data_IF_310509092598
#
_entry.id   IF_310509092598
#
_cell.length_a   1.000
_cell.length_b   1.000
_cell.length_c   1.000
_cell.angle_alpha   90.00
_cell.angle_beta   90.00
_cell.angle_gamma   90.00
#
_symmetry.space_group_name_H-M   'P 1'
#
loop_
_entity.id
_entity.type
_entity.pdbx_description
1 polymer ?
#
# COMPACT_ATOMS: atom_id res chain seq x y z
N UNK A 1 1.30 3.75 -25.42
CA UNK A 1 1.66 2.82 -26.62
C UNK A 1 3.28 2.81 -26.70
N UNK A 2 3.62 3.88 -27.12
CA UNK A 2 5.03 3.89 -27.50
C UNK A 2 5.60 3.90 -26.36
N UNK A 3 5.86 4.43 -25.26
CA UNK A 3 6.58 4.63 -23.90
C UNK A 3 6.32 2.80 -23.08
N UNK A 4 5.28 2.25 -23.44
CA UNK A 4 5.26 0.59 -23.07
C UNK A 4 6.14 -0.38 -23.86
N UNK A 5 6.00 -0.09 -25.18
CA UNK A 5 6.62 -0.85 -26.31
C UNK A 5 8.22 -0.45 -25.71
N UNK A 6 8.90 0.87 -25.49
CA UNK A 6 10.25 1.04 -24.88
C UNK A 6 10.24 0.50 -23.99
N UNK A 7 9.30 -0.13 -22.67
CA UNK A 7 9.73 -0.55 -21.68
C UNK A 7 9.73 -2.09 -21.91
N UNK A 8 9.23 -2.92 -22.81
CA UNK A 8 9.02 -4.49 -22.95
C UNK A 8 10.37 -4.92 -22.80
N UNK A 9 11.22 -4.58 -22.63
CA UNK A 9 12.58 -5.35 -22.07
C UNK A 9 12.87 -5.18 -20.94
N UNK A 10 12.35 -4.86 -20.25
CA UNK A 10 12.69 -4.41 -18.56
C UNK A 10 11.67 -5.72 -17.51
N UNK A 11 12.67 -6.10 -16.62
CA UNK A 11 11.51 -7.42 -15.88
C UNK A 11 10.79 -6.64 -15.24
N UNK A 12 10.20 -5.53 -14.82
CA UNK A 12 9.12 -5.14 -14.38
C UNK A 12 9.02 -4.05 -14.69
N UNK A 13 7.50 -3.73 -14.70
CA UNK A 13 6.97 -2.09 -15.61
C UNK A 13 6.12 -1.25 -14.77
N UNK A 14 5.82 -0.49 -14.54
CA UNK A 14 4.82 0.38 -13.30
C UNK A 14 4.44 1.53 -14.26
N UNK A 15 2.71 1.05 -14.07
CA UNK A 15 1.99 2.11 -14.82
C UNK A 15 1.47 2.83 -13.67
N UNK A 16 1.68 4.26 -13.29
CA UNK A 16 0.98 5.26 -12.22
C UNK A 16 -0.17 5.78 -13.26
N UNK A 17 -1.58 5.69 -12.40
CA UNK A 17 -3.15 5.68 -12.81
C UNK A 17 -3.43 5.08 -14.29
N UNK A 18 -4.58 5.49 -14.70
CA UNK A 18 -5.32 4.54 -15.49
C UNK A 18 -5.95 2.85 -15.98
N UNK A 19 -5.75 2.89 -14.15
CA UNK A 19 -6.52 1.39 -13.74
C UNK A 19 -7.69 1.35 -12.86
N UNK A 20 -8.16 2.22 -12.78
CA UNK A 20 -10.06 2.41 -12.06
C UNK A 20 -11.06 2.09 -12.73
N UNK A 21 -12.01 2.57 -12.73
CA UNK A 21 -13.14 2.73 -13.37
C UNK A 21 -14.02 3.61 -14.28
N UNK A 22 -12.97 4.78 -14.70
CA UNK A 22 -13.51 5.88 -15.22
C UNK A 22 -13.54 6.15 -16.47
N UNK A 23 -14.33 6.83 -16.90
CA UNK A 23 -14.39 6.98 -18.65
C UNK A 23 -13.12 7.66 -18.97
N UNK A 24 -11.84 7.62 -18.45
CA UNK A 24 -10.48 8.24 -18.83
C UNK A 24 -9.26 6.92 -18.58
N UNK A 25 -10.00 5.28 -17.72
CA UNK A 25 -8.92 4.18 -17.89
C UNK A 25 -8.85 3.70 -19.00
N UNK A 26 -7.96 4.37 -19.66
CA UNK A 26 -7.49 3.29 -20.82
C UNK A 26 -6.34 2.60 -21.00
N UNK A 27 -5.53 2.62 -19.85
CA UNK A 27 -4.75 1.12 -19.65
C UNK A 27 -4.66 -0.20 -19.94
N UNK A 28 -5.90 -0.41 -18.98
CA UNK A 28 -6.35 -1.83 -19.19
C UNK A 28 -6.71 -2.43 -20.58
N UNK A 29 -7.56 -1.45 -21.11
CA UNK A 29 -7.69 -1.74 -22.84
C UNK A 29 -6.36 -2.04 -23.28
N UNK A 30 -5.60 -1.02 -23.37
CA UNK A 30 -4.04 -1.21 -23.62
C UNK A 30 -3.38 -1.84 -23.60
N UNK A 31 -3.35 -2.81 -22.33
CA UNK A 31 -2.21 -3.50 -21.96
C UNK A 31 -2.96 -5.15 -22.70
N UNK A 32 -4.05 -5.09 -22.30
CA UNK A 32 -4.92 -6.12 -23.54
C UNK A 32 -4.39 -6.85 -24.72
N UNK A 33 -5.07 -5.18 -25.21
CA UNK A 33 -4.21 -4.88 -27.36
C UNK A 33 -2.94 -5.30 -26.80
N UNK A 34 -1.97 -5.32 -25.92
CA UNK A 34 -0.83 -5.89 -26.25
C UNK A 34 0.14 -7.38 -25.69
N UNK A 35 -1.11 -7.36 -25.47
CA UNK A 35 -1.25 -9.61 -25.22
C UNK A 35 -0.89 -9.31 -23.72
N UNK A 36 -0.82 -8.51 -22.58
CA UNK A 36 -0.45 -8.45 -21.42
C UNK A 36 -1.51 -9.66 -20.87
N UNK A 37 -1.16 -10.41 -20.17
CA UNK A 37 -1.96 -11.67 -19.17
C UNK A 37 -2.62 -11.21 -17.92
N UNK A 38 -3.60 -10.93 -17.79
CA UNK A 38 -4.15 -10.21 -16.29
C UNK A 38 -4.24 -11.31 -15.43
N UNK A 39 -3.28 -11.78 -14.70
CA UNK A 39 -3.52 -12.36 -13.14
C UNK A 39 -4.35 -11.94 -12.49
N UNK A 40 -4.62 -10.51 -11.71
CA UNK A 40 -5.58 -9.36 -11.29
C UNK A 40 -6.26 -8.51 -11.23
N UNK A 41 -6.94 -7.92 -11.04
CA UNK A 41 -7.28 -6.56 -11.11
C UNK A 41 -8.25 -6.34 -10.13
N UNK A 42 -7.97 -5.53 -9.12
CA UNK A 42 -8.71 -5.14 -7.92
C UNK A 42 -8.28 -5.99 -6.73
N UNK A 43 -7.79 -5.24 -5.54
CA UNK A 43 -7.58 -6.19 -4.49
C UNK A 43 -8.65 -5.19 -3.14
N UNK A 44 -9.09 -6.18 -2.30
CA UNK A 44 -9.87 -5.62 -1.34
C UNK A 44 -9.61 -4.98 -0.15
N UNK A 45 -8.45 -3.78 -0.48
CA UNK A 45 -7.80 -3.22 0.32
C UNK A 45 -8.06 -1.34 -0.34
N UNK A 46 -8.57 -1.04 1.30
CA UNK A 46 -7.90 1.05 0.96
C UNK A 46 -6.74 1.34 1.98
N UNK A 47 -6.05 2.27 1.42
CA UNK A 47 -6.20 2.93 -0.02
C UNK A 47 -5.68 1.45 -0.98
N UNK A 48 -6.12 1.84 -2.11
CA UNK A 48 -5.41 1.23 -3.23
C UNK A 48 -6.22 -0.22 -4.51
N UNK A 49 -7.62 -0.06 -3.53
CA UNK A 49 -8.43 -1.23 -4.97
C UNK A 49 -7.85 -1.38 -6.13
N UNK A 50 -7.46 -0.29 -7.02
CA UNK A 50 -7.72 -0.68 -8.32
C UNK A 50 -6.19 -0.87 -8.99
N UNK A 51 -5.68 -1.90 -7.79
CA UNK A 51 -4.48 -2.67 -8.51
C UNK A 51 -4.91 -3.83 -9.27
N UNK A 52 -3.75 -3.26 -10.57
CA UNK A 52 -3.51 -4.17 -12.00
C UNK A 52 -2.48 -4.89 -11.53
N UNK A 53 -2.30 -6.43 -11.79
CA UNK A 53 -1.07 -7.58 -11.63
C UNK A 53 -1.64 -8.19 -12.98
N UNK A 54 -0.33 -8.05 -14.15
CA UNK A 54 -0.39 -9.23 -15.04
C UNK A 54 1.26 -9.38 -15.19
N UNK A 55 1.18 -9.93 -16.46
CA UNK A 55 2.42 -10.88 -17.13
C UNK A 55 2.44 -10.84 -18.30
N UNK A 56 3.90 -10.12 -19.30
CA UNK A 56 3.99 -10.05 -20.53
C UNK A 56 5.55 -10.90 -20.61
N UNK A 57 5.48 -12.21 -21.00
CA UNK A 57 6.28 -12.55 -21.08
C UNK A 57 7.35 -13.02 -19.90
N UNK A 58 8.76 -12.15 -20.43
CA UNK A 58 9.41 -12.23 -18.91
C UNK A 58 8.63 -10.84 -17.65
N UNK A 59 8.52 -10.27 -18.34
CA UNK A 59 8.03 -8.70 -17.95
C UNK A 59 6.88 -9.19 -16.80
N UNK A 60 6.76 -8.50 -15.08
CA UNK A 60 5.89 -8.06 -14.23
C UNK A 60 5.47 -6.82 -14.31
N UNK A 61 3.78 -6.58 -14.44
CA UNK A 61 3.37 -5.60 -14.73
C UNK A 61 2.64 -5.22 -13.94
N UNK A 62 2.62 -4.14 -12.86
CA UNK A 62 1.90 -3.58 -11.79
C UNK A 62 1.19 -2.03 -12.43
N UNK A 63 0.21 -2.13 -12.35
CA UNK A 63 -0.77 -0.99 -12.42
C UNK A 63 -0.94 -0.51 -11.42
N UNK A 64 -0.27 0.78 -10.98
CA UNK A 64 -0.83 1.18 -9.52
C UNK A 64 -1.80 2.44 -9.92
N UNK A 65 -2.51 2.69 -8.43
CA UNK A 65 -2.99 4.16 -8.60
C UNK A 65 -3.35 5.15 -9.02
N UNK A 66 -3.90 6.25 -9.13
CA UNK A 66 -3.60 7.38 -9.76
C UNK A 66 -2.91 8.41 -8.32
N UNK A 67 -4.08 8.01 -7.51
CA UNK A 67 -4.35 8.81 -6.02
C UNK A 67 -2.21 8.53 -5.31
N UNK A 68 -1.80 9.40 -4.91
CA UNK A 68 -0.35 9.28 -4.26
C UNK A 68 0.08 8.36 -3.18
N UNK A 69 -1.34 8.64 -2.24
CA UNK A 69 -0.80 7.88 -0.96
C UNK A 69 -1.58 5.87 -1.10
N UNK A 70 -2.72 6.20 -2.00
CA UNK A 70 -2.64 4.80 -2.85
C UNK A 70 -2.06 3.73 -3.40
N UNK A 71 -1.39 4.92 -4.46
CA UNK A 71 -0.05 4.50 -5.11
C UNK A 71 1.09 3.72 -4.37
N UNK A 72 1.43 4.46 -3.21
CA UNK A 72 2.85 4.59 -2.47
C UNK A 72 2.45 3.22 -1.63
N UNK A 73 0.88 2.74 -0.83
CA UNK A 73 0.83 1.93 0.11
C UNK A 73 1.02 0.73 -1.11
N UNK A 74 0.26 0.75 -1.83
CA UNK A 74 0.14 -0.59 -3.11
C UNK A 74 1.43 -1.14 -3.12
N UNK A 75 2.19 0.06 -3.63
CA UNK A 75 3.95 -0.10 -4.09
C UNK A 75 4.63 -0.77 -3.01
N UNK A 76 4.45 -0.62 -1.89
CA UNK A 76 5.39 -1.08 -0.26
C UNK A 76 4.50 -2.34 -0.10
N UNK A 77 2.89 -2.78 -0.04
CA UNK A 77 2.74 -3.91 0.13
C UNK A 77 2.49 -5.16 -1.03
N UNK A 78 2.48 -4.97 -2.38
CA UNK A 78 2.50 -5.33 -3.19
C UNK A 78 3.69 -5.78 -4.43
N UNK A 79 4.04 -4.63 -4.65
CA UNK A 79 5.28 -4.12 -5.40
C UNK A 79 6.74 -4.31 -5.11
N UNK A 80 7.02 -3.78 -3.80
CA UNK A 80 8.43 -4.18 -3.25
C UNK A 80 8.57 -5.48 -2.69
N UNK A 81 7.57 -6.08 -2.35
CA UNK A 81 7.94 -7.46 -2.32
C UNK A 81 8.05 -8.01 -3.09
N UNK A 82 7.35 -8.12 -4.23
CA UNK A 82 8.07 -8.82 -5.54
C UNK A 82 9.21 -8.38 -6.08
N UNK A 83 9.83 -7.45 -6.47
CA UNK A 83 10.96 -6.64 -6.54
C UNK A 83 12.36 -7.14 -5.26
N UNK A 84 11.67 -7.46 -4.01
CA UNK A 84 12.93 -7.93 -3.41
C UNK A 84 13.18 -9.79 -3.65
N UNK A 85 11.72 -10.37 -3.87
CA UNK A 85 12.00 -11.85 -4.32
C UNK A 85 12.90 -12.15 -5.73
N UNK A 86 12.31 -11.36 -6.25
CA UNK A 86 12.99 -11.31 -7.90
C UNK A 86 14.45 -10.79 -7.66
N UNK A 87 15.34 -9.59 -6.92
CA UNK A 87 16.50 -10.11 -6.02
C UNK A 87 16.56 -11.21 -5.51
N UNK A 88 16.29 -12.35 -5.08
CA UNK A 88 17.08 -13.27 -4.12
C UNK A 88 17.55 -12.71 -2.37
N UNK A 89 16.04 -11.64 -2.11
CA UNK A 89 16.18 -10.79 -0.88
C UNK A 89 15.42 -12.55 -0.03
N UNK A 90 15.62 -12.44 1.33
CA UNK A 90 15.43 -13.64 2.20
C UNK A 90 14.18 -13.05 2.77
N UNK A 91 14.25 -11.65 3.34
CA UNK A 91 12.95 -11.07 3.83
C UNK A 91 12.25 -10.42 2.79
N UNK A 92 11.55 -10.37 2.62
CA UNK A 92 10.39 -9.77 1.85
C UNK A 92 9.92 -8.67 1.85
N UNK A 93 8.97 -8.25 3.47
CA UNK A 93 8.70 -7.43 3.84
C UNK A 93 9.10 -7.17 5.51
N UNK A 94 8.99 -6.51 5.94
CA UNK A 94 9.06 -5.88 7.35
C UNK A 94 7.73 -6.72 7.84
N UNK A 95 8.47 -6.94 9.22
CA UNK A 95 7.45 -7.82 10.45
C UNK A 95 6.54 -6.57 10.88
N UNK A 96 5.13 -7.47 10.67
CA UNK A 96 4.14 -6.86 11.54
C UNK A 96 4.59 -6.59 13.04
N UNK A 97 4.34 -5.01 13.90
CA UNK A 97 4.40 -5.03 15.25
C UNK A 97 3.38 -4.98 15.83
N UNK A 98 3.00 -5.53 17.15
CA UNK A 98 1.55 -4.99 17.87
C UNK A 98 2.15 -3.80 18.89
N UNK A 99 1.46 -2.50 18.35
CA UNK A 99 1.07 -1.20 18.99
C UNK A 99 -0.07 -0.78 19.96
N UNK A 100 0.01 -0.30 20.75
CA UNK A 100 -1.21 0.21 21.37
C UNK A 100 -1.65 1.93 20.70
N UNK A 101 -3.27 2.05 20.14
CA UNK A 101 -3.60 3.04 19.83
C UNK A 101 -3.88 3.86 20.85
N UNK A 102 -2.84 4.91 20.43
CA UNK A 102 -3.29 6.75 20.83
C UNK A 102 -4.43 7.17 21.02
N UNK A 103 -5.01 7.09 19.69
CA UNK A 103 -6.52 7.56 19.69
C UNK A 103 -7.22 6.62 19.64
N UNK A 104 -8.51 6.83 19.19
CA UNK A 104 -10.00 5.79 18.79
C UNK A 104 -9.79 6.18 17.27
N UNK A 105 -9.86 4.44 16.72
CA UNK A 105 -10.38 4.31 15.29
C UNK A 105 -11.82 4.04 15.48
N UNK A 106 -12.30 4.79 14.04
CA UNK A 106 -13.35 4.49 13.71
C UNK A 106 -13.98 3.05 13.17
N UNK A 107 -15.42 2.36 13.33
CA UNK A 107 -15.45 0.97 12.67
C UNK A 107 -14.92 0.62 11.58
N UNK A 108 -14.32 -0.48 11.02
CA UNK A 108 -13.17 -0.93 9.72
C UNK A 108 -14.97 -0.85 8.60
N UNK A 109 -14.37 -0.61 7.78
CA UNK A 109 -15.40 -0.84 6.46
C UNK A 109 -15.10 -1.80 6.02
N UNK A 110 -15.71 -2.31 4.85
CA UNK A 110 -15.77 -3.84 3.65
C UNK A 110 -14.71 -4.41 3.26
N UNK A 111 -13.65 -3.50 3.70
CA UNK A 111 -12.31 -3.85 3.29
C UNK A 111 -11.49 -3.93 4.22
N UNK A 112 -10.39 -4.39 4.01
CA UNK A 112 -9.03 -4.38 4.98
C UNK A 112 -8.29 -2.58 4.83
N UNK A 113 -8.27 -1.55 5.60
CA UNK A 113 -8.03 -0.37 6.01
C UNK A 113 -6.39 -0.54 6.65
N UNK A 114 -5.63 -0.22 5.90
CA UNK A 114 -4.37 -0.16 5.87
C UNK A 114 -4.31 1.80 6.32
N UNK A 115 -4.37 2.05 7.74
CA UNK A 115 -4.71 3.35 8.17
C UNK A 115 -3.03 3.94 8.26
N UNK A 116 -2.87 5.01 7.38
CA UNK A 116 -1.77 5.30 7.89
C UNK A 116 -1.15 6.33 9.23
N UNK A 117 -0.23 6.38 9.96
CA UNK A 117 0.01 6.30 11.68
C UNK A 117 1.39 6.63 11.90
N UNK A 118 1.72 7.71 13.10
CA UNK A 118 2.80 7.44 13.74
C UNK A 118 3.03 6.59 14.69
N UNK A 119 3.86 5.69 14.35
CA UNK A 119 4.55 5.06 15.59
C UNK A 119 5.69 5.11 15.89
N UNK A 120 5.35 4.87 17.46
CA UNK A 120 6.44 5.55 18.65
C UNK A 120 6.85 4.53 19.08
N UNK A 121 8.37 4.36 20.10
CA UNK A 121 8.40 3.27 20.91
C UNK A 121 8.38 4.47 22.47
N UNK A 122 7.53 3.93 22.99
CA UNK A 122 7.67 4.27 24.67
C UNK A 122 8.52 3.09 25.56
N UNK A 123 9.87 3.19 26.14
CA UNK A 123 10.11 2.15 26.69
C UNK A 123 9.53 0.61 25.91
N UNK A 124 9.66 -0.38 26.61
CA UNK A 124 9.17 -1.53 25.89
C UNK A 124 7.56 -1.58 24.94
N UNK A 125 6.92 -0.97 24.96
CA UNK A 125 5.72 -0.80 23.96
C UNK A 125 6.14 0.06 23.01
N UNK A 126 5.06 -0.41 21.84
CA UNK A 126 4.97 0.51 21.21
C UNK A 126 3.38 1.14 21.10
N UNK A 127 3.86 2.62 20.94
CA UNK A 127 2.33 3.22 20.66
C UNK A 127 2.06 3.74 19.15
N UNK A 128 1.10 3.90 18.45
CA UNK A 128 0.75 4.48 17.34
C UNK A 128 -0.60 5.43 17.13
N UNK A 129 -0.27 6.50 16.66
CA UNK A 129 -1.13 7.30 16.33
C UNK A 129 -1.77 7.57 14.61
N UNK A 130 -3.07 7.58 14.79
CA UNK A 130 -3.66 7.54 13.27
C UNK A 130 -3.53 8.87 13.35
N UNK A 131 -3.07 9.01 11.81
CA UNK A 131 -3.06 10.36 11.42
C UNK A 131 -4.74 10.76 10.88
N UNK A 132 -5.06 12.21 11.13
CA UNK A 132 -6.53 12.42 10.95
C UNK A 132 -6.68 12.11 9.01
N UNK A 133 -5.87 12.54 8.19
CA UNK A 133 -6.19 13.09 6.82
C UNK A 133 -6.07 11.31 6.33
N UNK A 134 -6.98 10.39 6.63
CA UNK A 134 -7.30 9.19 5.56
C UNK A 134 -7.29 9.10 4.03
N UNK A 135 -7.72 10.35 3.63
CA UNK A 135 -7.67 10.32 1.58
C UNK A 135 -6.77 9.69 0.86
N UNK A 136 -7.03 9.11 0.05
CA UNK A 136 -5.84 8.43 -0.89
C UNK A 136 -5.31 9.91 -1.71
N UNK A 137 -5.80 10.61 -1.91
CA UNK A 137 -5.01 11.86 -1.85
C UNK A 137 -4.15 12.47 -1.41
N UNK A 138 -3.77 12.51 0.14
CA UNK A 138 -3.52 13.12 0.96
C UNK A 138 -1.62 12.84 1.06
N UNK A 139 -0.74 13.68 -0.30
CA UNK A 139 0.18 13.75 0.41
C UNK A 139 1.39 13.72 1.39
N UNK A 140 0.52 14.69 2.18
CA UNK A 140 1.27 15.35 3.55
C UNK A 140 0.89 13.64 4.70
N UNK A 141 -0.26 13.59 5.12
CA UNK A 141 -0.26 12.44 5.35
C UNK A 141 0.69 11.18 4.63
N UNK A 142 1.34 11.19 4.26
CA UNK A 142 2.79 10.08 3.65
C UNK A 142 3.69 10.52 4.57
N UNK A 143 4.12 12.13 4.37
CA UNK A 143 5.57 12.76 4.75
C UNK A 143 5.11 12.64 6.26
N UNK A 144 4.10 12.96 7.27
CA UNK A 144 4.04 12.21 8.34
C UNK A 144 3.92 10.83 9.02
N UNK A 145 3.54 9.92 7.85
CA UNK A 145 3.38 8.53 8.38
C UNK A 145 4.62 8.08 8.21
N UNK A 146 5.33 7.24 9.28
CA UNK A 146 6.33 6.31 9.21
C UNK A 146 5.65 4.39 9.73
N UNK A 147 4.03 4.50 9.47
CA UNK A 147 3.72 3.45 10.02
C UNK A 147 2.66 3.38 9.08
N UNK A 148 1.62 1.79 8.90
CA UNK A 148 0.10 1.45 8.62
C UNK A 148 -0.17 0.60 9.33
N UNK A 149 -1.60 1.03 10.28
CA UNK A 149 -2.10 0.34 11.07
C UNK A 149 -2.82 -0.98 10.43
N UNK A 150 -3.35 -2.04 11.03
CA UNK A 150 -4.13 -2.58 9.82
C UNK A 150 -5.55 -2.78 10.46
N UNK A 151 -6.31 -2.80 9.94
CA UNK A 151 -7.76 -2.21 10.45
C UNK A 151 -8.52 -3.58 9.32
N UNK A 152 -8.65 -4.73 10.34
CA UNK A 152 -9.66 -5.38 9.79
C UNK A 152 -11.03 -5.31 9.23
N UNK A 153 -11.80 -5.54 8.02
CA UNK A 153 -13.24 -5.72 7.61
C UNK A 153 -14.04 -5.72 8.81
N UNK A 154 -14.94 -4.86 8.94
CA UNK A 154 -16.06 -4.86 9.71
C UNK A 154 -15.92 -4.89 11.23
N UNK A 155 -14.31 -4.65 11.50
CA UNK A 155 -14.39 -4.47 12.77
C UNK A 155 -14.83 -3.30 13.66
N UNK A 156 -15.16 -3.87 15.00
CA UNK A 156 -15.96 -2.98 15.47
C UNK A 156 -15.38 -1.24 15.63
N UNK A 157 -15.21 -0.31 16.53
CA UNK A 157 -15.22 0.92 16.75
C UNK A 157 -13.30 0.78 18.35
N UNK A 158 -13.01 0.88 17.53
CA UNK A 158 -11.35 0.76 18.51
C UNK A 158 -11.10 2.09 19.33
N UNK A 159 -11.36 1.89 21.06
CA UNK A 159 -11.13 2.86 21.55
C UNK A 159 -9.77 3.07 21.91
N UNK A 160 -8.71 4.39 21.99
CA UNK A 160 -7.69 4.58 23.07
C UNK A 160 -7.18 3.19 23.40
N UNK A 161 -5.96 3.03 23.34
CA UNK A 161 -5.39 2.03 24.24
C UNK A 161 -5.60 0.54 23.86
N UNK A 162 -6.48 0.21 22.53
CA UNK A 162 -6.18 -0.99 22.01
C UNK A 162 -5.23 -1.44 21.29
N UNK A 163 -5.17 -2.88 21.53
CA UNK A 163 -3.70 -3.29 20.48
C UNK A 163 -4.54 -3.74 19.23
N UNK A 164 -3.17 -3.50 18.58
CA UNK A 164 -3.57 -3.13 17.05
C UNK A 164 -2.03 -3.90 16.19
N UNK A 165 -2.17 -4.12 14.95
CA UNK A 165 -0.75 -4.77 14.07
C UNK A 165 -0.24 -3.76 13.45
N UNK A 166 0.80 -3.13 13.13
CA UNK A 166 1.37 -2.26 12.50
C UNK A 166 2.46 -2.25 11.68
N UNK A 167 2.84 -1.76 10.62
CA UNK A 167 3.63 -2.24 9.45
C UNK A 167 4.67 -0.73 9.52
N UNK A 168 6.19 -0.82 10.12
CA UNK A 168 6.59 0.20 10.11
C UNK A 168 6.93 0.21 8.35
N UNK A 169 6.89 1.78 7.91
CA UNK A 169 7.24 2.03 6.51
C UNK A 169 9.13 2.33 6.63
N UNK A 170 9.50 2.68 7.91
CA UNK A 170 10.55 3.39 7.74
C UNK A 170 11.19 2.62 8.26
N UNK A 171 12.77 2.66 8.23
CA UNK A 171 13.73 2.30 9.32
C UNK A 171 13.76 3.32 10.54
N UNK A 172 13.07 4.35 11.01
CA UNK A 172 13.59 5.20 12.12
C UNK A 172 12.02 5.08 12.66
N UNK A 173 11.96 4.35 13.61
CA UNK A 173 10.99 4.19 14.66
C UNK A 173 11.47 5.32 15.47
N UNK A 174 10.91 6.71 15.65
CA UNK A 174 11.10 7.62 16.55
C UNK A 174 11.13 7.48 17.81
N UNK A 175 12.37 7.27 18.31
CA UNK A 175 11.95 7.24 20.19
C UNK A 175 12.08 8.58 20.82
N UNK A 176 10.86 8.74 21.48
CA UNK A 176 10.19 9.94 22.55
C UNK A 176 11.94 10.08 22.88
N UNK A 177 12.13 11.09 23.80
CA UNK A 177 13.08 10.92 24.73
C UNK A 177 12.35 10.99 26.07
N UNK A 178 12.87 10.70 27.11
CA UNK A 178 12.14 9.99 28.63
C UNK A 178 12.12 11.03 29.03
#
# INVERSE_FOLDING_TARGET
KAEFEAAMDSDVILISGGMSVGDHDFAKPLLKELGVEEIFWKVSVKPGKPLFFGKLEKSLIFGLPGNPASSYVIFMEFTLPALRRMRGCRLLEKDWVEARLSDAVPPGISRLHLMRGQLNAQGKEYRVRPLPFQGSHSISSLVEANALIWIDPHSPAMPAGTPVKVRPLDNEIVMEPF
#
